data_IF_017670339869
#
_entry.id   IF_017670339869
#
_cell.length_a   1.000
_cell.length_b   1.000
_cell.length_c   1.000
_cell.angle_alpha   90.00
_cell.angle_beta   90.00
_cell.angle_gamma   90.00
#
_symmetry.space_group_name_H-M   'P 1'
#
loop_
_entity.id
_entity.type
_entity.pdbx_description
1 polymer ?
#
# COMPACT_ATOMS: atom_id res chain seq x y z
N UNK A 1 2.08 -2.93 6.03
CA UNK A 1 2.60 -3.73 5.15
C UNK A 1 1.05 -3.55 4.20
N UNK A 2 0.85 -3.18 3.47
CA UNK A 2 -0.80 -3.22 2.24
C UNK A 2 0.15 -4.68 1.30
N UNK A 3 -0.91 -5.67 1.86
CA UNK A 3 -0.92 -6.63 1.19
C UNK A 3 -1.66 -6.07 -0.56
N UNK A 4 -0.48 -6.11 -1.01
CA UNK A 4 -1.14 -5.87 -2.88
C UNK A 4 -2.26 -7.17 -3.60
N UNK A 5 -2.81 -7.70 -2.23
CA UNK A 5 -4.19 -8.58 -2.24
C UNK A 5 -5.52 -7.74 -2.80
N UNK A 6 -5.82 -6.56 -3.53
CA UNK A 6 -7.04 -5.54 -3.84
C UNK A 6 -7.53 -6.48 -4.92
N UNK A 7 -8.60 -6.59 -4.77
CA UNK A 7 -9.70 -6.96 -5.88
C UNK A 7 -9.50 -6.56 -7.37
N UNK A 8 -8.46 -7.66 -8.05
CA UNK A 8 -8.06 -6.87 -9.38
C UNK A 8 -8.62 -7.81 -11.00
N UNK A 9 -9.54 -7.05 -11.77
CA UNK A 9 -9.97 -7.48 -12.56
C UNK A 9 -9.27 -8.53 -13.63
N UNK A 10 -8.37 -8.35 -13.31
CA UNK A 10 -6.63 -9.26 -13.79
C UNK A 10 -6.49 -10.88 -13.75
N UNK A 11 -6.36 -11.82 -14.37
CA UNK A 11 -5.84 -13.20 -13.65
C UNK A 11 -4.58 -12.74 -12.93
N UNK A 12 -4.66 -13.01 -11.77
CA UNK A 12 -3.78 -13.62 -11.36
C UNK A 12 -2.65 -14.54 -10.92
N UNK A 13 -1.34 -14.82 -11.51
CA UNK A 13 -0.97 -15.72 -11.47
C UNK A 13 0.00 -15.99 -10.27
N UNK A 14 0.12 -17.47 -9.33
CA UNK A 14 0.51 -17.35 -8.38
C UNK A 14 2.01 -18.57 -8.55
N UNK A 15 3.06 -18.58 -8.15
CA UNK A 15 3.89 -19.76 -8.03
C UNK A 15 3.93 -19.90 -7.04
N UNK A 16 3.58 -21.52 -6.99
CA UNK A 16 3.49 -22.24 -5.88
C UNK A 16 4.89 -23.03 -5.38
N UNK A 17 6.02 -22.49 -5.89
CA UNK A 17 7.21 -22.64 -5.16
C UNK A 17 7.50 -22.38 -3.81
N UNK A 18 7.48 -23.84 -2.78
CA UNK A 18 7.88 -23.45 -1.43
C UNK A 18 6.93 -23.02 -0.60
N UNK A 19 5.95 -22.83 -1.36
CA UNK A 19 4.68 -22.71 -0.10
C UNK A 19 4.14 -23.35 0.23
N UNK A 20 3.47 -23.19 1.57
CA UNK A 20 2.84 -24.32 2.65
C UNK A 20 1.91 -24.49 1.96
N UNK A 21 1.06 -25.86 1.55
CA UNK A 21 0.20 -26.54 1.03
C UNK A 21 -1.02 -25.46 1.62
N UNK A 22 -1.33 -25.93 2.98
CA UNK A 22 -2.55 -25.49 3.92
C UNK A 22 -2.48 -23.96 3.94
N UNK A 23 -1.85 -23.09 4.31
CA UNK A 23 -1.48 -21.74 3.98
C UNK A 23 -1.61 -20.87 2.83
N UNK A 24 -1.45 -21.27 1.62
CA UNK A 24 -1.50 -20.87 0.35
C UNK A 24 -2.86 -21.30 0.11
N UNK A 25 -3.83 -22.76 0.08
CA UNK A 25 -4.86 -23.13 0.15
C UNK A 25 -6.01 -21.87 0.87
N UNK A 26 -5.84 -21.25 1.82
CA UNK A 26 -6.76 -20.81 2.86
C UNK A 26 -6.48 -19.28 2.44
N UNK A 27 -5.57 -18.18 2.14
CA UNK A 27 -5.54 -17.40 1.34
C UNK A 27 -5.96 -17.30 -0.44
N UNK A 28 -5.93 -18.25 -0.90
CA UNK A 28 -6.45 -18.70 -2.40
C UNK A 28 -8.09 -18.48 -2.38
N UNK A 29 -8.45 -19.35 -0.98
CA UNK A 29 -9.68 -19.57 -0.61
C UNK A 29 -10.23 -18.53 -0.15
N UNK A 30 -9.87 -17.51 0.48
CA UNK A 30 -10.16 -16.47 0.81
C UNK A 30 -10.67 -15.22 -0.87
N UNK A 31 -9.29 -15.44 -1.30
CA UNK A 31 -9.03 -14.18 -2.72
C UNK A 31 -10.22 -15.08 -3.34
N UNK A 32 -10.64 -16.52 -3.75
CA UNK A 32 -11.22 -16.59 -4.79
C UNK A 32 -12.40 -16.36 -4.78
N UNK A 33 -13.12 -16.35 -3.23
CA UNK A 33 -14.61 -16.15 -2.46
C UNK A 33 -14.72 -14.18 -2.51
N UNK A 34 -13.68 -13.54 -2.33
CA UNK A 34 -13.91 -12.10 -3.23
C UNK A 34 -14.05 -11.96 -4.66
N UNK A 35 -13.72 -12.95 -5.58
CA UNK A 35 -14.32 -12.47 -6.81
C UNK A 35 -12.83 -12.56 -7.44
N UNK A 36 -11.55 -12.88 -7.17
CA UNK A 36 -10.22 -13.14 -7.91
C UNK A 36 -10.04 -13.81 -9.18
N UNK A 37 -10.06 -13.74 -9.49
CA UNK A 37 -9.14 -15.20 -11.06
C UNK A 37 -8.02 -14.99 -10.62
N UNK A 38 -7.76 -16.45 -10.14
CA UNK A 38 -5.96 -17.21 -9.57
C UNK A 38 -6.01 -18.42 -10.45
N UNK A 39 -4.65 -18.13 -10.97
CA UNK A 39 -4.21 -19.46 -11.56
C UNK A 39 -3.03 -19.54 -10.31
N UNK A 40 -2.71 -20.92 -10.14
CA UNK A 40 -1.52 -21.69 -9.63
C UNK A 40 -0.67 -22.18 -10.26
N UNK A 41 0.70 -22.26 -10.79
CA UNK A 41 1.73 -22.67 -11.54
C UNK A 41 2.74 -24.11 -10.71
N UNK A 42 3.49 -24.69 -10.98
CA UNK A 42 4.24 -25.13 -10.36
C UNK A 42 3.48 -26.20 -8.69
N UNK A 43 2.60 -26.90 -9.10
CA UNK A 43 1.85 -27.17 -7.72
C UNK A 43 2.66 -28.25 -7.22
N UNK A 44 3.78 -28.77 -7.85
CA UNK A 44 4.69 -29.78 -7.73
C UNK A 44 5.83 -29.66 -6.95
N UNK A 45 6.04 -27.75 -6.67
CA UNK A 45 6.97 -27.35 -5.52
C UNK A 45 6.29 -27.02 -4.54
N UNK A 46 5.08 -27.42 -4.06
CA UNK A 46 4.61 -26.73 -2.78
C UNK A 46 4.92 -27.89 -1.85
N UNK A 47 5.42 -27.43 -0.42
CA UNK A 47 5.69 -27.91 0.56
C UNK A 47 5.04 -28.28 1.60
N UNK A 48 4.83 -29.06 2.21
CA UNK A 48 4.67 -30.01 3.43
C UNK A 48 5.21 -29.82 4.78
N UNK A 49 4.77 -29.40 5.47
CA UNK A 49 5.72 -29.69 7.18
C UNK A 49 6.09 -30.93 7.23
N UNK A 50 6.77 -31.29 7.96
CA UNK A 50 7.47 -33.12 8.74
C UNK A 50 7.92 -33.39 7.29
N UNK A 51 8.64 -34.75 7.12
CA UNK A 51 9.20 -35.14 6.44
C UNK A 51 8.24 -36.28 5.95
N UNK A 52 8.57 -36.66 4.55
CA UNK A 52 8.10 -37.56 3.59
C UNK A 52 7.35 -38.54 3.59
N UNK A 53 8.30 -39.35 5.10
CA UNK A 53 7.28 -40.26 5.52
C UNK A 53 6.20 -40.61 6.15
N UNK A 54 5.62 -39.60 7.14
CA UNK A 54 4.83 -39.19 7.46
C UNK A 54 4.05 -38.66 6.93
N UNK A 55 4.26 -37.92 5.82
CA UNK A 55 3.05 -37.18 4.92
C UNK A 55 2.49 -38.47 4.31
N UNK A 56 3.28 -39.37 3.64
CA UNK A 56 3.24 -40.60 2.83
C UNK A 56 2.22 -41.53 3.59
N UNK A 57 2.70 -41.75 4.70
CA UNK A 57 1.58 -42.76 6.02
C UNK A 57 0.04 -41.50 5.31
N UNK A 58 0.26 -40.52 5.97
CA UNK A 58 -1.54 -39.60 6.37
C UNK A 58 -2.13 -39.46 4.99
N UNK A 59 -1.37 -39.34 3.38
CA UNK A 59 -2.16 -39.70 2.61
C UNK A 59 -2.29 -41.16 2.21
N UNK A 60 -1.78 -42.30 2.61
CA UNK A 60 -1.76 -43.50 2.25
C UNK A 60 -3.12 -43.91 3.24
N UNK A 61 -3.06 -43.53 4.56
CA UNK A 61 -4.28 -43.72 5.35
C UNK A 61 -5.78 -43.12 4.46
N UNK A 62 -5.60 -41.47 3.76
CA UNK A 62 -6.44 -41.15 3.44
C UNK A 62 -7.06 -41.93 1.79
N UNK A 63 -5.93 -43.27 1.23
CA UNK A 63 -6.40 -43.78 0.24
C UNK A 63 -7.40 -45.13 0.59
N UNK A 64 -7.10 -45.41 2.23
CA UNK A 64 -7.86 -46.48 2.64
C UNK A 64 -9.41 -46.22 2.94
N UNK A 65 -9.65 -44.85 2.45
CA UNK A 65 -11.10 -44.22 2.95
C UNK A 65 -12.37 -44.81 1.66
N UNK A 66 -12.27 -45.98 1.22
CA UNK A 66 -13.50 -46.43 -0.19
C UNK A 66 -14.54 -46.44 0.54
N UNK A 67 -15.44 -46.26 -0.42
CA UNK A 67 -16.93 -46.95 -0.22
C UNK A 67 -17.20 -48.28 -0.34
N UNK A 68 -17.33 -48.93 0.84
CA UNK A 68 -17.48 -50.45 0.89
C UNK A 68 -18.52 -51.27 -0.09
N UNK A 69 -18.92 -50.60 -0.55
CA UNK A 69 -20.68 -51.44 -1.38
C UNK A 69 -19.65 -51.23 -2.86
N UNK A 70 -19.54 -49.40 -3.51
CA UNK A 70 -19.45 -49.48 -4.70
C UNK A 70 -18.32 -48.18 -4.91
N UNK A 71 -16.97 -48.78 -4.91
CA UNK A 71 -15.96 -47.76 -4.87
C UNK A 71 -15.61 -46.67 -5.64
N UNK A 72 -16.15 -46.61 -6.88
CA UNK A 72 -16.28 -45.83 -7.44
C UNK A 72 -17.43 -45.27 -7.28
N UNK A 73 -18.39 -44.91 -6.64
CA UNK A 73 -19.19 -43.42 -6.08
C UNK A 73 -18.65 -43.20 -4.93
N UNK A 74 -17.49 -43.78 -4.31
CA UNK A 74 -16.70 -43.18 -3.09
C UNK A 74 -15.83 -41.79 -3.17
N UNK A 75 -14.82 -41.74 -2.20
CA UNK A 75 -14.28 -40.44 -1.91
C UNK A 75 -12.87 -40.80 -3.49
N UNK A 76 -13.24 -39.85 -4.41
CA UNK A 76 -11.71 -39.91 -5.53
C UNK A 76 -10.73 -39.14 -4.81
N UNK A 77 -9.92 -39.73 -5.25
CA UNK A 77 -8.40 -40.04 -4.09
C UNK A 77 -7.20 -39.38 -5.37
N UNK A 78 -6.89 -38.17 -5.92
CA UNK A 78 -6.35 -37.06 -6.39
C UNK A 78 -5.13 -37.51 -6.43
N UNK A 79 -4.04 -38.18 -7.23
CA UNK A 79 -2.71 -38.24 -7.24
C UNK A 79 -2.21 -37.56 -7.48
N UNK A 80 -2.18 -35.90 -8.27
CA UNK A 80 -1.88 -35.13 -9.15
C UNK A 80 -1.49 -34.10 -8.07
N UNK A 81 -0.40 -33.39 -7.82
CA UNK A 81 -0.54 -32.06 -6.96
C UNK A 81 -1.38 -30.76 -7.25
N UNK A 82 -1.48 -30.83 -8.22
CA UNK A 82 -2.38 -29.52 -8.92
C UNK A 82 -4.10 -29.97 -8.27
N UNK A 83 -4.08 -31.32 -8.49
CA UNK A 83 -5.73 -32.09 -8.00
C UNK A 83 -5.87 -31.75 -6.49
N UNK A 84 -4.63 -32.10 -5.75
CA UNK A 84 -4.41 -32.16 -4.61
C UNK A 84 -4.64 -30.86 -4.14
N UNK A 85 -4.18 -29.51 -4.71
CA UNK A 85 -4.34 -28.52 -3.70
C UNK A 85 -5.79 -27.79 -4.16
N UNK A 86 -6.15 -28.65 -5.22
CA UNK A 86 -7.55 -28.42 -5.71
C UNK A 86 -8.44 -28.94 -4.80
N UNK A 87 -8.52 -29.67 -4.01
CA UNK A 87 -9.29 -30.20 -3.11
C UNK A 87 -8.76 -29.89 -1.75
N UNK A 88 -8.18 -28.98 -1.24
CA UNK A 88 -7.64 -28.52 -0.39
C UNK A 88 -8.37 -27.59 -0.42
N UNK A 89 -8.10 -26.75 -1.70
CA UNK A 89 -8.93 -25.64 -1.52
C UNK A 89 -10.38 -25.54 -1.34
N UNK A 90 -10.92 -26.49 -2.50
CA UNK A 90 -12.39 -26.95 -2.32
C UNK A 90 -12.78 -27.28 -1.03
N UNK A 91 -12.36 -27.97 0.00
CA UNK A 91 -12.23 -28.26 1.31
C UNK A 91 -12.58 -26.45 2.25
N UNK A 92 -12.05 -25.89 1.71
CA UNK A 92 -11.80 -24.62 2.52
C UNK A 92 -12.99 -23.48 1.95
N UNK A 93 -13.94 -24.11 1.12
CA UNK A 93 -14.90 -22.89 -0.25
C UNK A 93 -16.12 -23.95 0.38
N UNK A 94 -17.16 -22.88 0.49
CA UNK A 94 -18.33 -23.96 0.92
C UNK A 94 -18.95 -24.23 -0.94
N UNK A 95 -18.58 -25.13 -1.32
CA UNK A 95 -18.50 -25.59 -2.80
C UNK A 95 -20.09 -26.41 -3.36
N UNK A 96 -20.47 -26.47 -2.52
CA UNK A 96 -22.07 -27.17 -2.45
C UNK A 96 -23.04 -25.96 -2.65
N UNK A 97 -22.90 -24.76 -2.74
CA UNK A 97 -23.87 -23.52 -2.82
C UNK A 97 -23.22 -23.11 -4.35
N UNK A 98 -24.17 -22.59 -5.07
CA UNK A 98 -23.79 -21.70 -6.46
C UNK A 98 -22.85 -20.86 -5.85
N UNK A 99 -22.62 -19.79 -5.61
CA UNK A 99 -21.41 -19.04 -5.04
C UNK A 99 -20.18 -19.57 -4.84
N UNK A 100 -20.09 -21.06 -3.72
CA UNK A 100 -18.95 -21.76 -3.57
C UNK A 100 -18.42 -22.40 -5.06
N UNK A 101 -19.39 -23.29 -5.79
CA UNK A 101 -18.92 -23.34 -7.02
C UNK A 101 -18.75 -22.19 -8.23
N UNK A 102 -19.12 -21.23 -8.31
CA UNK A 102 -18.48 -19.75 -9.08
C UNK A 102 -16.91 -19.57 -8.81
N UNK A 103 -17.08 -19.30 -7.44
CA UNK A 103 -15.67 -19.20 -6.49
C UNK A 103 -14.58 -20.64 -7.44
N UNK A 104 -15.14 -21.57 -6.91
CA UNK A 104 -14.07 -22.78 -7.65
C UNK A 104 -13.79 -22.37 -9.07
N UNK A 105 -14.45 -22.22 -9.72
CA UNK A 105 -15.14 -22.13 -11.34
C UNK A 105 -13.51 -20.82 -11.58
N UNK A 106 -13.33 -20.05 -10.79
CA UNK A 106 -11.92 -18.42 -10.73
C UNK A 106 -10.96 -19.50 -10.60
N UNK A 107 -10.70 -20.60 -9.99
CA UNK A 107 -9.52 -21.47 -9.64
C UNK A 107 -8.88 -22.00 -10.82
N UNK A 108 -7.65 -22.15 -11.23
CA UNK A 108 -6.93 -22.79 -12.15
C UNK A 108 -5.82 -23.26 -11.87
N UNK A 109 -5.42 -24.50 -11.29
CA UNK A 109 -4.21 -25.07 -10.93
C UNK A 109 -3.12 -25.93 -11.84
N UNK A 110 -2.19 -25.98 -12.26
CA UNK A 110 -1.49 -26.34 -13.17
C UNK A 110 0.31 -26.94 -12.53
N UNK A 111 0.46 -28.17 -12.97
CA UNK A 111 2.30 -28.78 -12.79
C UNK A 111 2.33 -27.99 -13.64
N UNK A 112 4.18 -27.38 -12.83
CA UNK A 112 4.75 -26.69 -13.99
C UNK A 112 4.24 -25.86 -14.70
N UNK A 113 4.89 -24.80 -15.40
CA UNK A 113 4.41 -23.52 -15.49
C UNK A 113 3.92 -23.48 -17.45
N UNK A 114 2.78 -24.26 -17.68
CA UNK A 114 1.76 -23.86 -19.23
C UNK A 114 1.98 -22.93 -20.02
N UNK A 115 2.44 -22.68 -21.04
CA UNK A 115 1.71 -21.17 -21.89
C UNK A 115 0.06 -21.00 -21.30
N UNK A 116 -0.34 -19.44 -21.64
CA UNK A 116 0.56 -18.81 -21.44
C UNK A 116 1.41 -17.97 -20.51
N UNK A 117 1.32 -19.52 -19.22
CA UNK A 117 1.63 -18.28 -18.04
C UNK A 117 3.26 -18.72 -17.75
N UNK A 118 4.21 -19.24 -18.48
CA UNK A 118 5.31 -19.03 -19.11
C UNK A 118 5.56 -17.70 -18.99
N UNK A 119 5.38 -16.92 -19.36
CA UNK A 119 5.49 -15.08 -20.40
C UNK A 119 4.87 -14.48 -19.30
N UNK A 120 4.00 -14.71 -18.20
CA UNK A 120 3.77 -14.26 -17.61
C UNK A 120 4.34 -13.80 -15.75
N UNK A 121 4.47 -12.58 -15.50
CA UNK A 121 4.87 -12.38 -14.09
C UNK A 121 4.11 -13.26 -13.39
N UNK A 122 5.16 -14.06 -12.65
CA UNK A 122 3.94 -15.20 -11.30
C UNK A 122 4.30 -14.21 -9.94
N UNK A 123 3.32 -13.85 -9.18
CA UNK A 123 3.67 -13.44 -7.78
C UNK A 123 3.57 -14.95 -6.70
N UNK A 124 4.16 -14.18 -6.00
CA UNK A 124 4.36 -15.35 -4.49
C UNK A 124 3.55 -14.42 -3.61
N UNK A 125 3.26 -15.22 -2.31
CA UNK A 125 2.12 -15.24 -1.53
C UNK A 125 3.20 -15.14 0.06
N UNK A 126 3.91 -14.02 0.51
CA UNK A 126 5.01 -14.11 1.66
C UNK A 126 4.70 -15.00 2.78
N UNK A 127 3.25 -14.82 2.90
CA UNK A 127 2.11 -15.27 4.32
C UNK A 127 2.50 -16.92 4.36
N UNK A 128 2.46 -17.51 3.39
CA UNK A 128 2.48 -18.80 2.79
C UNK A 128 4.08 -19.15 2.60
N UNK A 129 5.26 -18.75 2.02
CA UNK A 129 5.79 -19.16 1.80
C UNK A 129 7.10 -19.87 2.91
N UNK A 130 7.56 -21.18 2.72
CA UNK A 130 8.22 -22.12 3.74
C UNK A 130 8.76 -21.63 4.46
N UNK A 131 10.19 -20.65 3.45
CA UNK A 131 10.88 -19.77 4.30
C UNK A 131 11.01 -18.89 5.88
N UNK A 132 9.60 -18.22 5.82
CA UNK A 132 8.69 -17.41 6.61
C UNK A 132 7.98 -18.13 7.42
N UNK A 133 7.63 -19.64 7.39
CA UNK A 133 6.50 -20.09 7.77
C UNK A 133 7.37 -21.46 8.87
N UNK A 134 8.34 -22.26 8.37
CA UNK A 134 8.41 -23.11 9.13
C UNK A 134 10.22 -22.95 9.51
N UNK A 135 10.50 -22.95 10.60
CA UNK A 135 11.97 -22.77 11.24
C UNK A 135 12.94 -23.48 10.72
N UNK A 136 13.96 -23.16 10.81
CA UNK A 136 15.28 -24.16 10.18
C UNK A 136 15.52 -25.12 11.26
N UNK A 137 16.04 -26.09 10.25
CA UNK A 137 16.27 -27.91 10.74
C UNK A 137 14.79 -28.16 10.65
N UNK A 138 13.80 -28.01 10.38
CA UNK A 138 12.44 -28.82 10.79
C UNK A 138 11.99 -29.12 9.00
N UNK A 139 12.11 -30.51 8.77
CA UNK A 139 11.87 -31.76 7.87
C UNK A 139 10.55 -30.80 6.89
N UNK A 140 10.91 -31.09 6.09
CA UNK A 140 9.09 -30.96 4.89
C UNK A 140 9.51 -31.91 3.73
N UNK A 141 8.37 -31.78 2.80
CA UNK A 141 8.39 -32.63 1.70
C UNK A 141 7.92 -31.94 0.63
N UNK A 142 8.45 -32.48 -0.46
CA UNK A 142 7.62 -31.71 -1.60
C UNK A 142 6.41 -32.42 -2.26
N UNK A 143 5.64 -31.67 -2.54
CA UNK A 143 4.37 -32.04 -3.01
C UNK A 143 4.16 -33.47 -4.35
N UNK A 144 5.28 -32.41 -4.82
CA UNK A 144 5.39 -33.56 -6.41
C UNK A 144 6.58 -35.14 -5.60
N UNK A 145 6.85 -35.10 -4.98
CA UNK A 145 7.38 -36.41 -4.38
C UNK A 145 6.81 -37.05 -3.74
N UNK A 146 5.88 -36.47 -3.06
CA UNK A 146 4.83 -37.13 -2.19
C UNK A 146 3.64 -37.91 -3.30
N UNK A 147 3.55 -37.14 -4.30
CA UNK A 147 2.35 -37.53 -5.45
C UNK A 147 3.24 -38.76 -6.25
N UNK A 148 4.15 -38.65 -6.32
CA UNK A 148 4.46 -39.66 -7.61
C UNK A 148 4.62 -41.05 -6.23
N UNK A 149 5.62 -40.85 -5.07
CA UNK A 149 5.23 -42.05 -4.29
C UNK A 149 3.90 -42.67 -3.99
N UNK A 150 2.72 -41.95 -3.94
CA UNK A 150 1.20 -42.76 -4.15
C UNK A 150 0.66 -42.92 -4.95
N UNK A 151 1.17 -42.45 -6.63
CA UNK A 151 0.67 -43.16 -7.86
C UNK A 151 0.72 -41.91 -8.85
N UNK A 152 1.33 -40.88 -8.60
CA UNK A 152 1.83 -39.65 -9.83
C UNK A 152 2.76 -40.39 -10.77
N UNK A 153 2.40 -40.67 -12.17
CA UNK A 153 3.46 -41.43 -13.10
C UNK A 153 4.32 -40.21 -13.93
N UNK A 154 3.52 -38.65 -13.54
CA UNK A 154 4.11 -37.65 -14.66
C UNK A 154 4.84 -36.46 -13.92
N UNK A 155 5.92 -37.32 -12.64
CA UNK A 155 6.86 -36.49 -12.21
C UNK A 155 8.19 -35.45 -12.47
N UNK A 156 8.69 -37.10 -13.32
CA UNK A 156 9.94 -37.17 -13.96
C UNK A 156 9.70 -36.00 -15.56
N UNK A 157 8.75 -36.47 -16.10
CA UNK A 157 7.99 -35.65 -16.90
C UNK A 157 7.53 -34.45 -17.07
N UNK A 158 7.46 -33.69 -15.65
CA UNK A 158 7.02 -32.35 -15.70
C UNK A 158 8.57 -31.97 -15.56
N UNK A 159 9.49 -32.79 -14.87
CA UNK A 159 10.83 -31.84 -13.95
C UNK A 159 11.50 -31.53 -15.67
N UNK A 160 11.73 -32.80 -16.59
CA UNK A 160 12.37 -32.32 -18.00
C UNK A 160 11.75 -30.95 -18.58
N UNK A 161 10.38 -31.32 -18.60
CA UNK A 161 9.91 -29.62 -19.26
C UNK A 161 9.69 -28.98 -18.73
N UNK A 162 9.91 -28.48 -17.15
CA UNK A 162 10.45 -27.52 -16.37
C UNK A 162 11.89 -26.94 -16.36
N UNK A 163 12.73 -27.92 -16.91
CA UNK A 163 13.93 -27.64 -17.13
C UNK A 163 14.32 -27.32 -18.31
N UNK A 164 13.91 -27.45 -19.47
CA UNK A 164 13.60 -26.71 -20.61
C UNK A 164 13.09 -25.72 -20.83
N UNK A 165 12.02 -25.39 -20.68
CA UNK A 165 11.62 -24.21 -19.72
C UNK A 165 12.53 -22.87 -19.25
N UNK A 166 13.24 -23.56 -18.14
CA UNK A 166 14.19 -22.87 -17.60
C UNK A 166 15.46 -22.45 -18.26
N UNK A 167 16.01 -23.35 -19.18
CA UNK A 167 17.10 -22.65 -20.30
C UNK A 167 16.54 -22.01 -21.25
N UNK A 168 14.93 -21.75 -22.19
CA UNK A 168 14.38 -20.89 -23.01
C UNK A 168 14.25 -19.50 -21.98
N UNK A 169 14.38 -19.14 -20.45
CA UNK A 169 14.06 -18.47 -19.65
C UNK A 169 15.37 -17.64 -19.65
N UNK A 170 16.27 -18.73 -19.19
CA UNK A 170 17.45 -17.91 -19.13
C UNK A 170 18.23 -17.32 -20.08
N UNK A 171 18.37 -17.65 -21.29
CA UNK A 171 18.35 -16.68 -22.71
C UNK A 171 17.41 -15.37 -22.96
N UNK A 172 16.18 -15.47 -22.43
CA UNK A 172 15.65 -14.38 -22.68
C UNK A 172 15.33 -13.00 -21.08
N UNK A 173 16.23 -14.16 -19.96
CA UNK A 173 16.78 -13.54 -18.77
C UNK A 173 17.94 -12.26 -19.77
N UNK A 174 19.03 -12.84 -20.19
CA UNK A 174 20.33 -12.72 -20.42
C UNK A 174 20.15 -11.63 -20.96
N UNK A 175 19.01 -11.65 -22.56
CA UNK A 175 18.51 -11.00 -23.42
C UNK A 175 18.00 -9.37 -22.54
N UNK A 176 17.07 -9.81 -21.88
CA UNK A 176 16.41 -8.80 -20.90
C UNK A 176 17.07 -7.46 -20.17
N UNK A 177 18.77 -8.93 -19.80
CA UNK A 177 19.78 -7.69 -19.07
C UNK A 177 20.04 -6.54 -19.62
N UNK A 178 20.84 -7.19 -20.86
CA UNK A 178 21.41 -6.59 -21.99
C UNK A 178 20.67 -5.77 -22.26
N UNK A 179 19.65 -5.56 -23.11
CA UNK A 179 18.45 -4.69 -23.17
C UNK A 179 18.04 -3.58 -21.75
N UNK A 180 18.61 -3.66 -20.71
CA UNK A 180 18.35 -2.43 -19.88
C UNK A 180 20.07 -2.31 -19.70
N UNK A 181 20.89 -2.99 -19.35
CA UNK A 181 22.29 -2.08 -19.68
C UNK A 181 21.82 -0.87 -21.19
N UNK A 182 21.32 -1.63 -21.78
CA UNK A 182 21.60 -0.62 -23.39
C UNK A 182 20.67 0.35 -23.25
N UNK A 183 19.41 0.20 -22.39
CA UNK A 183 18.50 1.03 -21.94
C UNK A 183 19.30 2.12 -20.91
N UNK A 184 19.71 1.95 -19.64
CA UNK A 184 20.41 2.94 -19.81
C UNK A 184 21.47 3.89 -19.80
N UNK A 185 21.99 2.77 -20.87
CA UNK A 185 23.08 3.67 -21.63
C UNK A 185 22.66 4.58 -22.50
N UNK A 186 21.41 4.30 -23.01
CA UNK A 186 20.81 5.44 -24.07
C UNK A 186 20.27 6.34 -23.36
N UNK A 187 19.91 6.24 -22.31
CA UNK A 187 19.34 7.22 -21.31
C UNK A 187 20.32 8.50 -21.08
N UNK A 188 21.56 7.72 -20.55
CA UNK A 188 22.16 8.85 -20.50
C UNK A 188 22.95 9.69 -22.10
N UNK A 189 23.13 8.86 -23.01
CA UNK A 189 23.47 9.28 -24.18
C UNK A 189 22.39 10.57 -24.42
N UNK A 190 21.21 10.21 -23.94
CA UNK A 190 19.71 10.80 -24.54
C UNK A 190 20.16 12.01 -23.46
N UNK A 191 20.29 11.93 -22.21
CA UNK A 191 20.73 13.05 -21.09
C UNK A 191 21.48 14.26 -21.65
N UNK A 192 22.46 14.12 -21.96
CA UNK A 192 23.66 14.39 -22.46
C UNK A 192 23.36 15.13 -23.55
N UNK A 193 22.76 14.92 -24.28
CA UNK A 193 21.98 15.39 -26.10
C UNK A 193 20.39 16.60 -25.50
N UNK A 194 19.30 15.77 -24.70
CA UNK A 194 18.79 16.45 -24.09
C UNK A 194 18.80 17.76 -23.22
N UNK A 195 19.94 17.54 -22.62
CA UNK A 195 19.99 18.90 -21.58
C UNK A 195 19.10 19.07 -21.13
N UNK A 196 19.08 20.72 -20.45
CA UNK A 196 17.63 21.15 -19.88
C UNK A 196 16.14 20.54 -20.33
N UNK A 197 16.35 19.58 -21.55
CA UNK A 197 14.62 19.36 -21.24
C UNK A 197 14.61 18.37 -20.93
N UNK A 198 15.22 17.78 -19.68
CA UNK A 198 14.55 16.46 -18.84
C UNK A 198 14.56 17.60 -17.54
N UNK A 199 14.50 18.61 -17.40
CA UNK A 199 14.08 19.60 -16.60
C UNK A 199 12.25 19.44 -16.74
N UNK A 200 12.23 19.38 -17.97
CA UNK A 200 10.41 19.43 -18.34
C UNK A 200 9.50 17.67 -18.14
N UNK A 201 10.98 16.87 -17.79
CA UNK A 201 10.48 15.09 -17.95
C UNK A 201 10.30 14.96 -16.70
N UNK A 202 11.00 15.32 -15.47
CA UNK A 202 10.91 15.49 -13.93
C UNK A 202 9.50 15.65 -13.48
N UNK A 203 9.28 15.10 -12.63
CA UNK A 203 7.40 15.65 -11.31
C UNK A 203 7.93 16.89 -11.85
N UNK A 204 6.98 17.49 -12.37
CA UNK A 204 6.41 19.12 -12.33
C UNK A 204 7.08 19.75 -10.90
N UNK A 205 8.28 19.98 -11.13
CA UNK A 205 8.90 21.40 -10.20
C UNK A 205 7.79 22.69 -10.19
N UNK A 206 6.80 22.59 -9.57
CA UNK A 206 5.92 23.82 -10.32
C UNK A 206 5.62 23.88 -9.09
N UNK A 207 5.48 25.71 -8.51
CA UNK A 207 4.58 26.15 -7.62
C UNK A 207 3.42 26.92 -8.05
N UNK A 208 2.17 25.82 -7.62
CA UNK A 208 0.52 26.90 -8.61
C UNK A 208 0.26 27.23 -7.35
N UNK A 209 0.13 28.86 -8.52
CA UNK A 209 -1.04 30.35 -7.45
C UNK A 209 -2.03 30.27 -7.95
N UNK A 210 -2.88 30.41 -6.77
CA UNK A 210 -4.18 31.07 -7.22
C UNK A 210 -4.27 32.46 -6.97
N UNK A 211 -4.13 33.51 -7.34
CA UNK A 211 -4.26 34.77 -6.87
C UNK A 211 -5.20 35.55 -6.21
N UNK A 212 -5.78 36.29 -5.11
CA UNK A 212 -6.45 36.52 -4.59
C UNK A 212 -7.81 37.14 -5.74
N UNK A 213 -7.81 37.39 -7.05
CA UNK A 213 -8.24 38.24 -7.92
C UNK A 213 -9.00 36.90 -8.93
N UNK A 214 -8.95 36.05 -8.41
CA UNK A 214 -9.49 34.85 -9.10
C UNK A 214 -10.14 33.86 -8.21
N UNK A 215 -12.03 34.82 -7.83
CA UNK A 215 -12.56 33.73 -6.77
C UNK A 215 -12.91 31.96 -8.07
N UNK A 216 -13.53 31.16 -7.09
CA UNK A 216 -14.65 30.67 -7.80
C UNK A 216 -14.08 29.42 -8.68
N UNK A 217 -12.60 29.32 -8.48
CA UNK A 217 -11.54 28.40 -9.24
C UNK A 217 -12.29 26.65 -9.02
N UNK A 218 -12.33 25.77 -9.43
CA UNK A 218 -12.18 24.56 -9.86
C UNK A 218 -11.35 23.88 -10.38
N UNK A 219 -10.49 23.04 -9.44
CA UNK A 219 -9.00 22.44 -9.51
C UNK A 219 -9.27 21.24 -9.47
N UNK A 220 -8.99 20.12 -10.55
CA UNK A 220 -9.31 18.76 -10.44
C UNK A 220 -8.38 18.20 -10.82
N UNK A 221 -7.74 17.24 -10.28
CA UNK A 221 -6.52 15.86 -11.01
C UNK A 221 -7.10 14.89 -10.90
N UNK A 222 -6.73 13.79 -11.77
CA UNK A 222 -7.07 12.45 -12.79
C UNK A 222 -7.42 11.20 -11.13
N UNK A 223 -6.58 12.15 -9.96
CA UNK A 223 -6.35 11.21 -8.39
C UNK A 223 -5.43 11.50 -7.80
N UNK A 224 -5.91 11.54 -6.26
CA UNK A 224 -4.30 11.71 -5.50
C UNK A 224 -2.89 10.80 -5.51
N UNK A 225 -3.01 9.52 -6.27
CA UNK A 225 -2.01 9.47 -6.94
C UNK A 225 -1.05 8.94 -7.97
N UNK A 226 -2.25 9.97 -8.56
CA UNK A 226 -1.53 10.49 -9.95
C UNK A 226 -1.48 11.62 -10.27
N UNK A 227 -1.88 12.39 -10.10
CA UNK A 227 -1.44 14.21 -9.96
C UNK A 227 -1.03 14.73 -8.57
N UNK A 228 0.11 15.06 -8.82
CA UNK A 228 1.24 15.51 -7.92
C UNK A 228 1.79 16.61 -8.25
N UNK A 229 1.97 17.81 -8.00
CA UNK A 229 2.47 19.20 -7.69
C UNK A 229 3.41 18.57 -6.73
N UNK A 230 4.45 19.30 -6.92
CA UNK A 230 5.78 19.02 -6.15
C UNK A 230 6.85 20.39 -6.22
N UNK A 231 7.14 20.73 -5.18
CA UNK A 231 7.79 21.95 -4.82
C UNK A 231 8.94 21.65 -3.67
N UNK A 232 10.15 22.76 -3.79
CA UNK A 232 11.02 22.39 -2.54
C UNK A 232 11.33 23.78 -2.04
N UNK A 233 10.60 25.06 -2.13
CA UNK A 233 11.05 26.02 -1.58
C UNK A 233 10.82 25.94 -0.30
N UNK A 234 11.34 26.78 0.61
CA UNK A 234 11.69 26.75 2.11
C UNK A 234 12.03 28.24 2.74
N UNK A 235 12.81 28.77 2.19
CA UNK A 235 13.36 30.28 2.44
C UNK A 235 12.11 31.40 3.47
N UNK A 236 11.00 31.16 2.38
CA UNK A 236 9.60 31.89 3.21
C UNK A 236 8.39 31.33 2.90
N UNK A 237 7.87 31.46 4.19
CA UNK A 237 6.76 30.51 4.10
C UNK A 237 5.30 31.19 3.10
N UNK A 238 4.88 32.31 3.27
CA UNK A 238 4.34 33.03 2.55
C UNK A 238 4.48 33.16 1.11
N UNK A 239 5.43 32.73 0.35
CA UNK A 239 5.58 32.95 -0.98
C UNK A 239 6.12 31.68 -1.84
N UNK A 240 6.65 30.87 -0.77
CA UNK A 240 7.59 29.47 -1.45
C UNK A 240 6.63 28.23 -1.14
N UNK A 241 5.30 28.52 -1.06
CA UNK A 241 4.86 26.85 -0.67
C UNK A 241 3.86 26.46 -1.76
N UNK A 242 4.26 25.27 -1.84
CA UNK A 242 3.80 24.46 -3.16
C UNK A 242 2.65 24.87 -3.97
N UNK A 243 1.88 24.55 -2.87
CA UNK A 243 0.74 25.21 -3.48
C UNK A 243 0.33 26.46 -2.45
N UNK A 244 -0.33 27.61 -3.49
CA UNK A 244 -1.00 28.96 -2.73
C UNK A 244 -2.57 29.42 -3.38
N UNK A 245 -3.36 29.20 -2.48
CA UNK A 245 -4.49 29.80 -3.00
C UNK A 245 -5.34 30.94 -1.53
N UNK A 246 -5.28 31.81 -2.13
CA UNK A 246 -5.53 33.39 -1.66
C UNK A 246 -6.93 33.50 -1.92
N UNK A 247 -7.60 32.89 -3.29
CA UNK A 247 -8.86 33.43 -3.89
C UNK A 247 -10.10 32.40 -3.38
N UNK A 248 -10.91 33.29 -2.78
CA UNK A 248 -12.22 32.55 -2.28
C UNK A 248 -13.08 31.55 -2.93
N UNK A 249 -13.31 30.94 -2.78
CA UNK A 249 -14.49 30.06 -3.08
C UNK A 249 -13.83 29.30 -3.78
N UNK A 250 -12.61 28.38 -3.30
CA UNK A 250 -11.54 27.77 -4.48
C UNK A 250 -11.82 26.23 -3.84
N UNK A 251 -12.33 25.28 -4.76
CA UNK A 251 -12.58 24.05 -5.11
C UNK A 251 -11.23 22.97 -5.55
N UNK A 252 -10.94 22.39 -4.69
CA UNK A 252 -9.62 21.63 -4.98
C UNK A 252 -9.93 20.02 -5.12
N UNK A 253 -9.94 19.14 -5.95
CA UNK A 253 -10.30 17.77 -6.18
C UNK A 253 -9.01 16.60 -6.70
N UNK A 254 -8.75 15.72 -5.19
CA UNK A 254 -8.22 14.89 -5.86
C UNK A 254 -6.66 15.09 -6.78
N UNK A 255 -5.78 16.00 -6.17
CA UNK A 255 -4.40 16.62 -6.14
C UNK A 255 -3.71 16.23 -5.12
N UNK A 256 -2.70 15.94 -5.44
CA UNK A 256 -1.72 15.78 -3.66
C UNK A 256 -0.44 16.94 -4.13
N UNK A 257 -0.11 18.13 -3.13
CA UNK A 257 0.66 18.63 -2.95
C UNK A 257 1.86 18.24 -2.34
N UNK A 258 3.08 18.27 -2.87
CA UNK A 258 4.18 17.92 -1.93
C UNK A 258 4.94 18.90 -1.50
N UNK A 259 5.63 19.49 -0.30
CA UNK A 259 6.93 20.23 -0.21
C UNK A 259 8.16 18.74 0.03
N UNK A 260 9.33 18.94 -0.83
CA UNK A 260 10.02 17.71 -1.23
C UNK A 260 11.17 18.23 -0.22
N UNK A 261 11.61 19.19 0.30
CA UNK A 261 12.51 20.05 0.66
C UNK A 261 13.28 19.38 1.97
N UNK A 262 12.28 18.41 2.96
CA UNK A 262 12.83 17.64 3.63
C UNK A 262 12.70 16.04 3.98
N UNK A 263 12.32 15.82 2.18
CA UNK A 263 11.56 14.67 2.31
C UNK A 263 12.14 13.81 1.18
N UNK A 264 13.26 12.88 0.58
CA UNK A 264 13.59 12.09 1.62
C UNK A 264 14.30 13.00 2.39
N UNK A 265 14.64 12.26 4.01
CA UNK A 265 16.02 13.12 4.87
C UNK A 265 17.16 12.65 4.10
N UNK A 266 18.03 13.96 3.58
CA UNK A 266 19.18 14.37 3.16
C UNK A 266 20.03 14.54 3.88
N UNK A 267 20.51 14.67 5.04
CA UNK A 267 21.61 15.33 6.16
C UNK A 267 21.56 17.01 6.48
N UNK A 268 20.35 17.60 5.29
CA UNK A 268 19.87 18.51 5.28
C UNK A 268 19.12 19.57 6.72
N UNK A 269 19.36 20.21 7.01
CA UNK A 269 18.90 21.21 8.32
C UNK A 269 17.18 21.03 7.60
N UNK A 270 16.50 20.49 8.80
CA UNK A 270 14.77 20.48 9.03
C UNK A 270 14.66 22.39 9.57
N UNK A 271 13.71 22.79 8.09
CA UNK A 271 13.64 23.45 7.87
C UNK A 271 11.79 23.89 7.63
N UNK A 272 11.14 25.00 8.17
CA UNK A 272 9.49 25.06 7.32
C UNK A 272 9.23 24.90 6.17
N UNK A 273 8.68 24.00 5.85
CA UNK A 273 8.43 23.83 4.09
C UNK A 273 6.80 23.30 3.77
N UNK A 274 6.04 24.60 3.31
CA UNK A 274 4.74 24.44 3.21
C UNK A 274 4.48 23.73 2.16
N UNK A 275 3.54 22.64 1.75
CA UNK A 275 2.75 22.07 0.77
C UNK A 275 1.77 22.75 0.06
N UNK A 276 0.91 23.35 1.01
CA UNK A 276 -0.18 24.18 0.90
C UNK A 276 -0.27 25.43 1.76
N UNK A 277 -0.61 26.70 1.76
CA UNK A 277 -0.66 27.61 1.68
C UNK A 277 -2.47 27.83 1.35
N UNK A 278 -3.37 28.68 2.00
CA UNK A 278 -4.52 28.44 2.08
C UNK A 278 -5.10 30.05 3.14
N UNK A 279 -5.22 31.14 1.97
CA UNK A 279 -5.63 32.08 2.61
C UNK A 279 -7.45 32.62 2.28
N UNK A 280 -7.69 32.26 1.34
CA UNK A 280 -9.02 32.04 0.29
C UNK A 280 -10.14 31.91 1.38
N UNK A 281 -11.27 32.41 1.63
CA UNK A 281 -12.71 32.02 2.20
C UNK A 281 -13.28 31.02 1.50
N UNK A 282 -13.87 30.60 2.49
CA UNK A 282 -14.99 29.25 1.77
C UNK A 282 -14.02 28.44 0.61
N UNK A 283 -13.23 27.66 1.08
CA UNK A 283 -12.34 27.27 0.51
C UNK A 283 -12.74 25.75 0.21
N UNK A 284 -12.62 24.30 -0.60
CA UNK A 284 -12.99 22.98 -0.04
C UNK A 284 -11.78 21.98 -0.69
N UNK A 285 -11.41 21.17 0.06
CA UNK A 285 -10.60 20.34 -0.58
C UNK A 285 -11.04 19.02 -0.48
N UNK A 286 -11.52 18.35 -1.33
CA UNK A 286 -11.90 16.85 -1.53
C UNK A 286 -10.76 15.82 -2.39
N UNK A 287 -10.49 14.60 -1.20
CA UNK A 287 -9.52 13.67 -1.90
C UNK A 287 -8.26 14.40 -2.21
N UNK A 288 -7.76 14.99 -1.28
CA UNK A 288 -6.69 15.59 -1.68
C UNK A 288 -5.19 15.01 -0.70
N UNK A 289 -3.94 15.60 -1.28
CA UNK A 289 -3.12 15.32 -0.63
C UNK A 289 -2.25 16.23 -0.35
N UNK A 290 -1.16 16.38 1.24
CA UNK A 290 -0.67 17.66 1.47
C UNK A 290 0.80 16.78 2.47
N UNK A 291 1.79 16.97 2.09
CA UNK A 291 2.86 15.87 2.48
C UNK A 291 3.76 17.05 2.56
N UNK A 292 4.56 16.80 3.78
CA UNK A 292 5.87 17.88 4.11
C UNK A 292 6.29 17.12 5.56
N UNK A 293 7.06 17.54 6.09
CA UNK A 293 7.85 17.30 7.37
C UNK A 293 7.26 18.28 8.38
N UNK A 294 7.91 19.72 8.94
CA UNK A 294 7.06 20.75 9.42
C UNK A 294 6.80 21.99 8.50
N UNK A 295 5.45 22.20 9.31
CA UNK A 295 4.61 23.06 8.83
C UNK A 295 3.97 22.73 7.09
N UNK A 296 3.08 21.71 6.90
CA UNK A 296 3.29 21.17 6.08
C UNK A 296 1.78 21.78 5.70
N UNK A 297 0.33 22.25 5.85
CA UNK A 297 -0.59 22.89 5.81
C UNK A 297 -0.85 23.85 6.53
N UNK A 298 -0.46 25.04 5.84
CA UNK A 298 -0.63 26.64 6.14
C UNK A 298 -2.00 27.12 6.21
N UNK A 299 -3.04 26.48 6.82
CA UNK A 299 -4.67 27.12 6.93
C UNK A 299 -4.58 28.28 7.62
N UNK A 300 -4.59 29.20 6.93
CA UNK A 300 -4.03 30.70 7.45
C UNK A 300 -5.36 31.40 8.19
N UNK A 301 -6.19 31.05 7.40
CA UNK A 301 -7.29 32.08 7.98
C UNK A 301 -8.75 32.25 6.79
N UNK A 302 -9.67 32.11 7.09
CA UNK A 302 -10.81 31.96 6.79
C UNK A 302 -11.70 30.37 6.70
N UNK A 303 -12.82 30.25 5.87
CA UNK A 303 -13.83 29.17 6.08
C UNK A 303 -13.26 27.77 5.66
N UNK A 304 -12.70 27.00 5.97
CA UNK A 304 -12.16 26.18 5.15
C UNK A 304 -12.84 24.35 5.29
N UNK A 305 -13.10 23.73 4.59
CA UNK A 305 -13.53 22.32 4.43
C UNK A 305 -12.28 21.49 3.58
N UNK A 306 -12.14 20.42 4.84
CA UNK A 306 -11.45 19.40 4.16
C UNK A 306 -12.18 17.87 4.14
N UNK A 307 -12.17 17.02 2.93
CA UNK A 307 -12.77 15.73 3.28
C UNK A 307 -11.95 14.82 2.58
N UNK A 308 -11.89 13.74 3.15
CA UNK A 308 -11.45 12.60 2.52
C UNK A 308 -10.02 12.83 2.21
N UNK A 309 -8.99 13.73 2.36
CA UNK A 309 -7.75 14.35 2.60
C UNK A 309 -6.82 13.31 3.16
N UNK A 310 -5.84 13.39 3.03
CA UNK A 310 -4.42 12.90 3.66
C UNK A 310 -3.34 13.73 3.61
N UNK A 311 -3.09 13.89 5.27
CA UNK A 311 -2.26 14.95 5.32
C UNK A 311 -1.10 14.57 6.43
N UNK A 312 0.49 14.75 5.84
CA UNK A 312 1.27 14.23 6.39
C UNK A 312 2.44 14.64 6.65
N UNK A 313 2.89 14.99 7.97
CA UNK A 313 3.91 15.38 8.74
C UNK A 313 4.29 15.24 9.97
N UNK A 314 5.15 16.05 10.86
CA UNK A 314 5.95 15.62 11.86
C UNK A 314 5.45 17.13 13.14
N UNK A 315 5.97 17.96 12.39
CA UNK A 315 6.09 19.06 13.36
C UNK A 315 5.01 20.29 13.03
N UNK A 316 3.92 20.48 14.09
CA UNK A 316 3.43 21.53 13.57
C UNK A 316 2.26 21.62 12.24
N UNK A 317 2.23 20.47 11.53
CA UNK A 317 2.00 20.29 9.55
C UNK A 317 0.85 20.64 9.59
N UNK A 318 -0.13 20.74 10.38
CA UNK A 318 -1.09 21.56 10.43
C UNK A 318 -1.50 23.08 11.39
N UNK A 319 -1.41 23.75 10.68
CA UNK A 319 -1.28 25.55 11.43
C UNK A 319 -1.94 26.28 10.72
N UNK A 320 -2.04 27.69 11.37
CA UNK A 320 -2.63 28.42 11.09
C UNK A 320 -3.75 28.97 12.12
N UNK A 321 -4.80 30.09 11.07
CA UNK A 321 -6.04 30.76 11.91
C UNK A 321 -7.35 30.21 11.31
N UNK A 322 -7.30 29.37 10.30
CA UNK A 322 -8.47 28.93 9.56
C UNK A 322 -9.76 28.59 10.68
N UNK A 323 -10.86 28.93 10.46
CA UNK A 323 -12.32 28.05 11.24
C UNK A 323 -12.53 27.07 10.05
N UNK A 324 -11.97 25.91 10.37
CA UNK A 324 -11.56 24.57 9.53
C UNK A 324 -11.97 23.27 9.51
N UNK A 325 -13.05 22.49 9.29
CA UNK A 325 -13.29 21.65 9.32
C UNK A 325 -12.90 20.06 8.74
N UNK A 326 -11.99 19.58 9.76
CA UNK A 326 -11.41 18.33 8.45
C UNK A 326 -11.85 16.80 8.88
N UNK A 327 -12.73 16.52 8.12
CA UNK A 327 -13.60 15.68 7.81
C UNK A 327 -13.12 14.21 7.57
N UNK A 328 -13.45 13.08 7.93
CA UNK A 328 -12.96 11.78 7.49
C UNK A 328 -11.54 11.60 6.81
N UNK A 329 -10.63 12.21 7.64
CA UNK A 329 -9.04 12.83 6.76
C UNK A 329 -8.44 11.75 7.43
N UNK A 330 -7.50 11.38 6.69
CA UNK A 330 -6.14 10.58 7.32
C UNK A 330 -5.00 12.01 7.35
N UNK A 331 -4.35 11.61 9.01
CA UNK A 331 -3.62 12.63 9.79
C UNK A 331 -2.52 11.59 10.00
N UNK A 332 -1.23 11.12 9.17
CA UNK A 332 -0.43 10.77 9.15
C UNK A 332 0.73 11.21 9.30
N UNK A 333 1.10 11.14 10.89
CA UNK A 333 2.10 11.48 11.57
C UNK A 333 3.59 10.59 11.06
N UNK A 334 4.39 11.79 10.72
CA UNK A 334 6.36 10.69 10.52
C UNK A 334 6.92 11.65 11.15
N UNK A 335 7.04 11.72 12.16
CA UNK A 335 7.76 12.42 13.42
C UNK A 335 8.97 11.56 13.96
N UNK A 336 9.00 10.17 13.18
CA UNK A 336 9.77 9.31 12.92
C UNK A 336 11.23 9.84 12.43
N UNK A 337 11.10 10.80 12.01
CA UNK A 337 12.06 11.44 10.85
C UNK A 337 12.80 12.30 12.16
N UNK A 338 12.59 13.09 13.42
CA UNK A 338 12.66 13.91 14.51
C UNK A 338 13.81 12.96 15.32
N UNK A 339 14.14 11.68 15.00
CA UNK A 339 15.38 10.93 15.82
C UNK A 339 14.82 11.66 17.60
N UNK A 340 13.87 11.24 17.64
CA UNK A 340 13.09 10.72 19.06
C UNK A 340 12.75 12.26 19.83
N UNK A 341 12.71 13.05 19.43
CA UNK A 341 11.76 14.02 19.54
C UNK A 341 10.59 14.07 19.14
N UNK A 342 9.44 14.37 20.40
CA UNK A 342 8.07 14.25 20.16
C UNK A 342 7.54 14.98 19.37
N UNK A 343 6.97 14.99 17.68
CA UNK A 343 6.20 15.66 16.46
C UNK A 343 4.57 16.34 17.36
N UNK A 344 4.00 17.46 16.75
CA UNK A 344 3.11 18.05 16.85
C UNK A 344 2.17 18.15 15.52
N UNK A 345 0.15 17.79 15.95
CA UNK A 345 -0.36 17.37 14.54
C UNK A 345 -0.70 18.85 14.32
N UNK A 346 -0.84 19.46 15.51
CA UNK A 346 -1.72 21.11 14.92
C UNK A 346 -0.66 22.40 15.88
N UNK A 347 -0.75 23.39 14.99
CA UNK A 347 -0.14 24.74 15.75
C UNK A 347 -1.27 25.62 15.10
N UNK A 348 -2.23 25.70 16.34
CA UNK A 348 -3.47 26.48 15.69
C UNK A 348 -3.61 28.46 16.75
N UNK A 349 -3.90 29.08 15.67
CA UNK A 349 -3.20 30.43 15.94
C UNK A 349 -4.45 31.46 16.30
N UNK A 350 -5.03 30.88 17.12
CA UNK A 350 -6.56 32.10 17.42
C UNK A 350 -5.89 33.21 18.04
N UNK A 351 -6.26 34.05 18.34
CA UNK A 351 -5.77 35.38 19.16
C UNK A 351 -6.64 35.75 20.03
N UNK A 352 -8.26 35.52 20.58
CA UNK A 352 -8.92 36.50 21.15
C UNK A 352 -10.07 34.84 21.76
N UNK A 353 -11.00 35.23 22.95
CA UNK A 353 -12.05 34.10 22.94
C UNK A 353 -13.10 34.49 22.24
N UNK A 354 -12.87 35.88 21.13
CA UNK A 354 -14.36 36.02 20.58
C UNK A 354 -14.06 35.13 19.34
N UNK A 355 -13.05 35.14 19.09
CA UNK A 355 -12.51 34.71 17.78
C UNK A 355 -13.22 33.32 17.35
N UNK A 356 -13.81 33.51 15.77
CA UNK A 356 -14.79 32.09 15.79
C UNK A 356 -13.60 30.72 15.19
N UNK A 357 -12.23 31.03 14.87
CA UNK A 357 -11.35 30.24 14.30
C UNK A 357 -11.15 29.14 14.76
N UNK A 358 -10.49 28.19 14.52
CA UNK A 358 -10.50 26.90 15.48
C UNK A 358 -10.43 25.73 14.18
N UNK A 359 -9.69 24.32 14.76
CA UNK A 359 -9.55 23.18 13.71
C UNK A 359 -10.26 22.16 14.37
N UNK A 360 -11.70 21.39 13.60
CA UNK A 360 -12.19 20.47 14.40
C UNK A 360 -12.10 19.33 13.14
N UNK A 361 -11.31 18.37 13.80
CA UNK A 361 -11.06 16.78 13.02
C UNK A 361 -12.27 15.91 13.26
N UNK A 362 -13.44 15.50 12.52
CA UNK A 362 -14.07 14.84 12.73
C UNK A 362 -14.11 13.77 12.08
N UNK A 363 -14.73 12.25 12.20
CA UNK A 363 -14.35 10.94 11.97
C UNK A 363 -13.31 10.78 11.23
N UNK A 364 -11.94 11.63 11.41
CA UNK A 364 -10.63 10.95 10.96
C UNK A 364 -9.82 10.22 11.75
N UNK A 365 -8.76 9.52 11.15
CA UNK A 365 -7.64 8.85 11.64
C UNK A 365 -6.52 9.03 11.60
N UNK A 366 -6.02 9.16 12.78
CA UNK A 366 -4.35 9.70 13.13
C UNK A 366 -3.51 8.50 13.32
N UNK A 367 -2.54 8.02 12.65
CA UNK A 367 -1.69 6.88 12.34
C UNK A 367 0.00 7.72 12.13
N UNK A 368 1.00 6.55 12.35
CA UNK A 368 2.09 7.21 11.57
C UNK A 368 2.94 6.12 12.64
N UNK A 369 4.09 6.53 12.91
CA UNK A 369 5.47 6.78 12.95
C UNK A 369 6.26 7.59 14.24
N UNK A 370 7.08 7.62 15.10
CA UNK A 370 7.03 8.40 15.88
C UNK A 370 6.33 8.73 17.38
N UNK A 371 6.39 9.55 18.54
CA UNK A 371 5.63 9.82 19.04
C UNK A 371 4.98 11.46 18.97
N UNK A 372 3.71 11.77 19.05
CA UNK A 372 3.47 13.09 18.76
C UNK A 372 1.97 13.72 20.04
N UNK A 373 2.19 14.81 19.87
CA UNK A 373 1.20 15.45 20.64
C UNK A 373 -0.12 16.14 19.73
N UNK A 374 -1.30 15.95 19.74
CA UNK A 374 -2.49 16.25 19.03
C UNK A 374 -2.02 17.63 18.71
N UNK A 375 -1.40 18.53 19.58
CA UNK A 375 -0.91 19.68 19.18
C UNK A 375 -0.36 20.79 20.10
N UNK A 376 0.35 21.87 19.75
CA UNK A 376 0.33 23.22 20.52
C UNK A 376 -0.23 24.10 20.16
N UNK A 377 -0.61 25.45 21.37
CA UNK A 377 -0.86 26.85 20.44
C UNK A 377 0.29 27.38 19.35
N UNK A 378 -0.44 28.18 18.60
CA UNK A 378 0.55 29.09 17.88
C UNK A 378 1.03 30.84 18.30
N UNK A 379 -0.40 30.73 18.55
CA UNK A 379 -0.98 32.22 19.34
C UNK A 379 -1.83 31.78 20.85
N UNK A 380 -2.15 32.67 21.63
CA UNK A 380 -3.01 32.36 22.33
C UNK A 380 -4.19 32.45 22.24
N UNK A 381 -5.14 31.41 23.14
CA UNK A 381 -6.42 30.67 22.85
C UNK A 381 -7.09 30.05 21.83
N UNK A 382 -5.73 29.21 21.56
CA UNK A 382 -6.15 28.07 20.55
C UNK A 382 -7.00 27.05 20.89
N UNK A 383 -7.51 26.76 19.30
CA UNK A 383 -8.61 25.62 19.65
C UNK A 383 -8.53 25.15 18.33
N UNK A 384 -8.99 23.37 19.50
CA UNK A 384 -8.88 22.49 18.62
C UNK A 384 -9.24 21.56 19.11
N UNK A 385 -10.61 20.92 18.54
CA UNK A 385 -11.39 19.83 18.36
C UNK A 385 -11.14 18.41 18.15
N UNK A 386 -11.32 17.41 18.16
CA UNK A 386 -10.85 15.85 17.84
C UNK A 386 -12.24 15.60 18.00
N UNK A 387 -13.22 15.01 17.35
CA UNK A 387 -14.46 14.37 17.20
C UNK A 387 -14.74 13.10 16.17
N UNK A 388 -14.83 11.71 17.45
CA UNK A 388 -14.83 10.63 16.74
C UNK A 388 -13.90 10.15 16.09
N UNK A 389 -12.20 10.54 16.64
CA UNK A 389 -11.44 10.24 16.05
C UNK A 389 -10.65 8.89 16.27
N UNK A 390 -10.43 8.08 15.54
CA UNK A 390 -9.22 6.74 15.70
C UNK A 390 -7.72 7.56 16.04
N UNK A 391 -7.42 7.01 16.80
CA UNK A 391 -6.01 7.21 16.82
C UNK A 391 -5.13 6.09 17.60
N UNK A 392 -4.06 5.87 16.89
CA UNK A 392 -3.06 4.93 17.31
C UNK A 392 -2.34 5.33 18.44
N UNK A 393 -1.33 4.08 19.28
CA UNK A 393 -0.40 4.39 20.15
C UNK A 393 0.62 5.34 20.15
N UNK A 394 0.38 6.38 18.83
CA UNK A 394 1.74 7.35 18.89
C UNK A 394 1.35 8.55 19.62
N UNK A 395 0.00 8.93 19.96
CA UNK A 395 -0.42 9.69 20.42
C UNK A 395 0.14 9.78 21.82
N UNK A 396 0.97 10.76 22.48
CA UNK A 396 1.75 10.99 23.96
C UNK A 396 0.03 11.20 24.95
N UNK A 397 0.04 10.21 25.94
CA UNK A 397 -1.42 10.42 26.39
C UNK A 397 -1.57 12.14 27.17
N UNK A 398 -0.55 12.90 27.08
CA UNK A 398 -0.46 14.56 27.36
C UNK A 398 -1.69 15.26 26.88
N UNK A 399 -1.43 14.92 24.75
CA UNK A 399 -2.17 15.32 24.50
C UNK A 399 -1.66 16.61 23.87
N UNK A 400 -1.45 17.33 24.67
CA UNK A 400 -1.05 19.02 24.20
C UNK A 400 -0.42 19.79 25.32
N UNK A 401 0.67 20.80 24.27
CA UNK A 401 1.58 21.53 25.09
C UNK A 401 1.20 22.53 25.04
N UNK A 402 0.99 23.49 26.12
CA UNK A 402 0.77 25.13 26.37
C UNK A 402 2.36 25.65 25.92
N UNK A 403 3.56 24.98 25.13
CA UNK A 403 4.03 25.75 24.89
C UNK A 403 4.66 27.15 25.98
N UNK A 404 4.69 28.11 25.03
CA UNK A 404 4.63 29.59 25.49
C UNK A 404 3.18 30.46 26.74
N UNK A 405 2.61 29.79 26.68
CA UNK A 405 1.03 30.17 26.36
C UNK A 405 0.29 29.32 27.74
N UNK A 406 1.07 29.25 28.79
CA UNK A 406 0.08 27.93 29.63
C UNK A 406 -0.46 29.25 30.44
N UNK A 407 -1.86 28.62 30.94
CA UNK A 407 -2.70 29.62 31.15
C UNK A 407 -3.56 30.48 30.27
N UNK A 408 -3.13 29.96 28.75
CA UNK A 408 -3.48 31.52 27.75
C UNK A 408 -3.67 30.47 26.64
N UNK A 409 -3.13 28.94 26.51
CA UNK A 409 -3.08 28.26 25.51
C UNK A 409 -4.41 28.10 24.58
#
# INVERSE_FOLDING_TARGET
MVSGSGISARRIVVDARHHMLGRLSSILAKELLNGQRVVVVRCEEICLSGGLVRQKMKYLRFLRKRMNTKPSHGPIHFRAPSKILWRTIRGMIPHKTKRGAAALARLKVYEGVPPPYDKIKRMVIPDALKVLRLQAGHKYCLLGKLSSEVGWNHYDTIKELEDKRKERAQVTYERRKQLAKLRVKAEKAAEEKLGPQLAVIEPIKEQVKIPREKPYIYLKGEGKRKTNVTWNGHDNIAIDATFISEADYTIVKSITFINSYNIPPKGNVLMQAVAAMISGDKSTFYRCGFIGVQDTLWDVQGRHYFKLCTIVGAVDFIFGDGQSIYERCIISVNAGVLNGIIGSITAQGRTSLNDQSGFVFKDSAIFGNGLTLLGRPWRAYARVLFYNCSMSNIVVPQGWSAWNFIGHE
#
